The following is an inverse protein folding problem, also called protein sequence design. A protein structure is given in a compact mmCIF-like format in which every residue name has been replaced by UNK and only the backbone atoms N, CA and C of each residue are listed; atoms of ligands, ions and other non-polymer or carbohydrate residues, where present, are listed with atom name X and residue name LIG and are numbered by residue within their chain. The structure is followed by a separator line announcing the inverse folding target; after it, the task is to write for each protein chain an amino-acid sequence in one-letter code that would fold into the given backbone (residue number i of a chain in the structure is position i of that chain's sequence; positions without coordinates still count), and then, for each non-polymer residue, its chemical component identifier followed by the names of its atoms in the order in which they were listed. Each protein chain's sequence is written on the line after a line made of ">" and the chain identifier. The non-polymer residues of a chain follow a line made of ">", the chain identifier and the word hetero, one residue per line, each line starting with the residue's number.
data_IF_656467470482
#
_entry.id   IF_656467470482
#
_cell.length_a   1.000
_cell.length_b   1.000
_cell.length_c   1.000
_cell.angle_alpha   90.00
_cell.angle_beta   90.00
_cell.angle_gamma   90.00
#
_symmetry.space_group_name_H-M   'P 1'
#
loop_
_entity.id
_entity.type
_entity.pdbx_description
1 polymer ?
#
# COMPACT_ATOMS: atom_id res chain seq x y z
N UNK A 1 -27.62 -9.65 -6.05
CA UNK A 1 -26.93 -10.47 -6.20
C UNK A 1 -25.79 -10.13 -5.77
N UNK A 2 -25.94 -11.28 -4.66
CA UNK A 2 -24.78 -10.94 -3.56
C UNK A 2 -23.37 -11.00 -4.42
N UNK A 3 -22.13 -9.77 -3.13
CA UNK A 3 -21.30 -9.66 -4.65
C UNK A 3 -19.98 -10.52 -4.20
N UNK A 4 -19.06 -10.89 -5.82
CA UNK A 4 -18.10 -11.94 -5.83
C UNK A 4 -17.20 -12.12 -5.16
N UNK A 5 -16.82 -12.87 -5.19
CA UNK A 5 -15.09 -13.33 -4.83
C UNK A 5 -14.18 -13.25 -5.90
N UNK A 6 -13.02 -12.63 -5.39
CA UNK A 6 -12.10 -12.07 -5.88
C UNK A 6 -10.48 -12.30 -5.02
N UNK A 7 -9.74 -12.77 -6.67
CA UNK A 7 -8.19 -13.38 -5.89
C UNK A 7 -7.47 -12.09 -6.20
N UNK A 8 -6.53 -11.92 -4.98
CA UNK A 8 -5.78 -10.74 -5.33
C UNK A 8 -4.39 -11.09 -4.62
N UNK A 9 -3.16 -10.55 -4.75
CA UNK A 9 -1.28 -10.98 -4.74
C UNK A 9 -1.17 -9.52 -4.11
N UNK A 10 -0.49 -9.48 -2.55
CA UNK A 10 0.22 -8.58 -1.80
C UNK A 10 1.66 -9.14 -2.05
N UNK A 11 2.33 -8.53 -2.95
CA UNK A 11 3.83 -8.32 -2.76
C UNK A 11 4.79 -8.23 -1.52
N UNK A 12 5.47 -8.82 -1.41
CA UNK A 12 6.76 -8.72 -0.97
C UNK A 12 8.25 -8.68 -1.57
N UNK A 13 8.79 -7.42 -1.70
CA UNK A 13 9.81 -7.12 -2.20
C UNK A 13 10.79 -6.59 -1.27
N UNK A 14 12.33 -6.76 -1.83
CA UNK A 14 13.62 -6.53 -1.81
C UNK A 14 13.84 -5.35 -2.39
N UNK A 15 13.43 -4.45 -2.93
CA UNK A 15 13.77 -3.20 -3.61
C UNK A 15 15.47 -2.89 -3.43
N UNK A 16 16.16 -2.12 -4.51
CA UNK A 16 17.40 -2.21 -4.47
C UNK A 16 17.39 -0.18 -5.26
N UNK A 17 18.63 0.09 -5.05
CA UNK A 17 18.48 1.79 -5.61
C UNK A 17 18.53 1.67 -7.43
N UNK A 18 18.71 0.24 -7.51
CA UNK A 18 18.70 -0.13 -9.17
C UNK A 18 17.22 -0.30 -9.53
N UNK A 19 16.24 0.39 -9.95
CA UNK A 19 14.94 0.72 -11.14
C UNK A 19 14.54 -0.80 -11.34
N UNK A 20 15.85 -0.71 -12.63
CA UNK A 20 15.72 -1.92 -13.95
C UNK A 20 15.74 -3.16 -13.35
N UNK A 21 16.49 -3.48 -12.29
CA UNK A 21 15.87 -4.95 -11.30
C UNK A 21 15.37 -4.53 -10.70
N UNK A 22 14.46 -3.61 -10.00
CA UNK A 22 13.33 -3.72 -9.26
C UNK A 22 11.99 -3.89 -10.30
N UNK A 23 11.97 -3.43 -11.34
CA UNK A 23 11.30 -3.63 -12.70
C UNK A 23 10.79 -4.98 -12.74
N UNK A 24 12.10 -5.55 -13.29
CA UNK A 24 12.47 -6.90 -13.47
C UNK A 24 11.63 -7.98 -12.38
N UNK A 25 12.24 -7.49 -11.04
CA UNK A 25 11.18 -7.92 -10.32
C UNK A 25 9.75 -8.14 -10.28
N UNK A 26 9.28 -6.75 -10.85
CA UNK A 26 7.83 -6.15 -10.52
C UNK A 26 7.39 -7.29 -11.81
N UNK A 27 7.97 -7.63 -12.78
CA UNK A 27 7.59 -8.53 -14.11
C UNK A 27 7.34 -9.56 -13.16
N UNK A 28 8.14 -10.54 -12.89
CA UNK A 28 8.11 -11.95 -12.10
C UNK A 28 7.00 -12.22 -11.23
N UNK A 29 6.72 -11.19 -10.62
CA UNK A 29 5.36 -10.70 -9.82
C UNK A 29 4.27 -11.24 -10.28
N UNK A 30 4.18 -10.26 -11.35
CA UNK A 30 2.97 -10.69 -12.19
C UNK A 30 2.84 -11.85 -12.85
N UNK A 31 4.27 -12.26 -13.32
CA UNK A 31 3.98 -13.69 -13.52
C UNK A 31 3.16 -15.02 -12.67
N UNK A 32 3.83 -14.89 -11.44
CA UNK A 32 3.26 -15.25 -10.29
C UNK A 32 1.94 -15.30 -9.84
N UNK A 33 1.52 -13.76 -9.49
CA UNK A 33 -0.13 -13.39 -9.70
C UNK A 33 -0.75 -14.21 -10.77
N UNK A 34 -0.37 -14.26 -12.05
CA UNK A 34 -1.35 -14.55 -12.75
C UNK A 34 -1.19 -15.82 -13.05
N UNK A 35 -0.27 -16.73 -12.72
CA UNK A 35 0.26 -18.30 -12.59
C UNK A 35 -1.29 -18.59 -11.20
N UNK A 36 -1.65 -17.68 -10.38
CA UNK A 36 -2.45 -17.83 -8.95
C UNK A 36 -3.75 -17.49 -9.66
N UNK A 37 -4.11 -16.93 -10.76
CA UNK A 37 -5.27 -16.61 -11.09
C UNK A 37 -5.77 -15.15 -10.48
N UNK A 38 -4.77 -14.61 -9.81
CA UNK A 38 -4.86 -13.15 -9.19
C UNK A 38 -5.49 -11.78 -10.30
N UNK A 39 -6.61 -11.22 -9.94
CA UNK A 39 -7.25 -10.35 -10.77
C UNK A 39 -6.74 -8.80 -10.31
N UNK A 40 -5.78 -8.69 -9.43
CA UNK A 40 -4.65 -7.59 -8.47
C UNK A 40 -3.54 -7.60 -8.39
N UNK A 41 -2.58 -7.12 -8.29
CA UNK A 41 -1.65 -7.34 -7.55
C UNK A 41 -1.20 -5.87 -6.99
N UNK A 42 -0.53 -5.98 -5.88
CA UNK A 42 -0.17 -4.59 -4.97
C UNK A 42 0.89 -4.87 -4.41
N UNK A 43 1.54 -3.76 -4.70
CA UNK A 43 3.31 -3.95 -4.74
C UNK A 43 3.24 -2.80 -3.60
N UNK A 44 4.75 -2.27 -2.78
CA UNK A 44 4.71 -1.99 -1.85
C UNK A 44 5.47 -0.23 -1.97
N UNK A 45 5.70 0.05 -0.81
CA UNK A 45 6.36 1.30 -0.99
C UNK A 45 8.05 0.90 -1.44
N UNK A 46 7.67 2.24 -2.41
CA UNK A 46 9.54 2.17 -2.86
C UNK A 46 9.75 1.37 -3.75
N UNK A 47 8.66 0.61 -4.25
CA UNK A 47 8.74 -0.59 -5.37
C UNK A 47 9.68 -0.48 -6.37
N UNK A 48 9.74 1.06 -6.37
CA UNK A 48 10.63 0.95 -8.05
C UNK A 48 11.84 1.74 -7.67
N UNK A 49 12.10 1.87 -6.41
CA UNK A 49 13.77 2.44 -6.15
C UNK A 49 13.61 2.87 -4.50
N UNK A 50 14.43 1.99 -3.94
CA UNK A 50 14.79 2.36 -2.37
C UNK A 50 15.93 2.68 -2.08
N UNK A 51 16.62 3.45 -0.95
CA UNK A 51 17.75 4.15 -0.14
C UNK A 51 18.41 5.20 -0.76
N UNK A 52 17.57 6.09 -1.78
CA UNK A 52 17.73 7.87 -1.67
C UNK A 52 17.04 8.64 -1.84
N UNK A 53 17.83 9.41 -0.73
CA UNK A 53 16.95 10.49 -0.05
C UNK A 53 17.09 11.96 -0.54
N UNK A 54 17.06 11.92 -1.77
CA UNK A 54 16.81 13.17 -2.59
C UNK A 54 15.46 13.11 -3.62
N UNK A 55 15.45 14.31 -4.17
CA UNK A 55 14.53 14.54 -5.60
C UNK A 55 14.81 13.99 -6.78
N UNK A 56 16.18 13.59 -6.57
CA UNK A 56 16.87 14.24 -8.08
C UNK A 56 15.75 12.54 -9.45
N UNK A 57 15.97 11.24 -8.29
CA UNK A 57 15.11 10.43 -9.37
C UNK A 57 13.53 10.10 -9.90
N UNK A 58 13.02 11.44 -8.62
CA UNK A 58 11.61 10.92 -9.36
C UNK A 58 11.19 11.61 -10.49
N UNK A 59 10.20 10.99 -10.98
CA UNK A 59 9.68 10.87 -12.50
C UNK A 59 8.10 11.34 -12.55
N UNK A 60 7.66 12.29 -13.23
CA UNK A 60 6.84 12.48 -13.51
C UNK A 60 5.43 11.41 -13.62
N UNK A 61 3.87 11.66 -13.81
CA UNK A 61 3.16 10.14 -13.72
C UNK A 61 3.28 9.08 -15.54
N UNK A 62 3.77 10.04 -15.96
CA UNK A 62 3.75 9.62 -17.57
C UNK A 62 5.19 9.29 -17.67
N UNK A 63 5.69 9.20 -16.48
CA UNK A 63 7.36 8.67 -16.67
C UNK A 63 7.50 7.37 -17.04
N UNK A 64 8.86 6.54 -17.37
CA UNK A 64 9.16 5.71 -17.68
C UNK A 64 8.93 4.39 -16.93
N UNK A 65 8.65 4.53 -15.41
CA UNK A 65 8.06 3.67 -14.51
C UNK A 65 6.75 3.29 -14.74
N UNK A 66 6.20 4.40 -14.76
CA UNK A 66 4.45 4.20 -14.59
C UNK A 66 4.27 3.72 -15.66
N UNK A 67 5.07 3.86 -16.94
CA UNK A 67 4.69 3.48 -18.44
C UNK A 67 4.64 2.21 -18.60
N UNK A 68 5.68 1.70 -17.89
CA UNK A 68 6.13 0.21 -17.78
C UNK A 68 4.95 -0.31 -16.83
N UNK A 69 4.52 -0.17 -15.84
CA UNK A 69 3.50 -0.95 -15.12
C UNK A 69 2.32 -0.81 -15.65
N UNK A 70 2.02 0.44 -16.50
CA UNK A 70 0.73 0.99 -17.52
C UNK A 70 0.88 -0.23 -18.31
N UNK A 71 1.39 -0.83 -19.46
CA UNK A 71 2.21 -2.13 -20.07
C UNK A 71 2.14 -3.36 -19.57
N UNK A 72 2.72 -3.39 -18.53
CA UNK A 72 2.71 -5.17 -17.55
C UNK A 72 0.93 -5.12 -16.86
N UNK A 73 0.54 -4.45 -16.38
CA UNK A 73 -1.08 -4.07 -16.27
C UNK A 73 -1.72 -4.87 -17.45
N UNK A 74 -1.72 -4.07 -18.66
CA UNK A 74 -2.29 -4.69 -19.85
C UNK A 74 -1.98 -5.76 -20.36
N UNK A 75 -0.99 -6.37 -20.16
CA UNK A 75 -0.21 -7.21 -20.60
C UNK A 75 -0.84 -8.42 -19.54
N UNK A 76 -0.45 -8.17 -18.49
CA UNK A 76 -1.30 -9.28 -17.72
C UNK A 76 -2.34 -9.38 -17.19
N UNK A 77 -3.68 -8.40 -17.54
CA UNK A 77 -4.91 -7.94 -17.16
C UNK A 77 -4.45 -8.22 -15.37
N UNK A 78 -3.52 -7.68 -15.12
CA UNK A 78 -3.78 -7.29 -13.54
C UNK A 78 -4.38 -5.95 -13.09
N UNK A 79 -5.11 -5.76 -12.44
CA UNK A 79 -4.93 -4.29 -11.83
C UNK A 79 -3.95 -3.93 -11.05
N UNK A 80 -3.19 -2.97 -10.92
CA UNK A 80 -1.90 -2.84 -10.67
C UNK A 80 -2.05 -1.39 -9.64
N UNK A 81 -1.62 -1.72 -7.88
CA UNK A 81 -1.07 -1.13 -7.29
C UNK A 81 0.43 -0.44 -6.64
N UNK A 82 0.02 0.34 -7.09
CA UNK A 82 2.00 0.92 -7.19
C UNK A 82 2.00 1.80 -5.93
N UNK A 83 2.40 1.11 -5.04
CA UNK A 83 2.39 2.09 -3.68
C UNK A 83 4.03 2.53 -3.65
N UNK A 84 3.75 3.56 -3.34
CA UNK A 84 5.13 4.86 -2.98
C UNK A 84 6.14 4.75 -3.88
N UNK A 85 5.17 5.41 -5.05
CA UNK A 85 6.09 5.89 -6.51
C UNK A 85 6.81 7.58 -5.80
N UNK A 86 8.11 7.93 -6.43
CA UNK A 86 8.42 8.54 -6.29
C UNK A 86 7.78 9.95 -7.34
N UNK A 87 7.21 10.49 -7.57
CA UNK A 87 6.27 11.45 -7.80
C UNK A 87 7.11 12.71 -8.26
N UNK A 88 7.52 13.35 -9.31
CA UNK A 88 8.36 14.36 -8.94
C UNK A 88 7.33 15.76 -9.05
N UNK A 89 7.19 16.95 -7.92
CA UNK A 89 7.06 17.46 -8.00
C UNK A 89 7.64 18.99 -8.62
N UNK A 90 6.33 19.92 -9.30
CA UNK A 90 6.66 20.65 -10.33
C UNK A 90 7.63 21.27 -10.45
N UNK A 91 8.58 21.75 -8.86
CA UNK A 91 9.62 22.60 -9.09
C UNK A 91 10.71 22.03 -9.18
N UNK A 92 10.60 20.33 -8.95
CA UNK A 92 11.66 19.44 -8.53
C UNK A 92 12.49 19.61 -7.34
N UNK A 93 12.07 20.63 -6.41
CA UNK A 93 12.87 20.81 -5.14
C UNK A 93 12.75 19.57 -4.15
N UNK A 94 11.11 19.09 -4.38
CA UNK A 94 10.77 17.89 -3.80
C UNK A 94 10.41 16.28 -4.45
N UNK A 95 9.43 16.01 -4.03
CA UNK A 95 8.70 14.90 -4.81
C UNK A 95 7.86 14.58 -3.77
N UNK A 96 6.60 13.81 -4.49
CA UNK A 96 5.77 13.11 -3.75
C UNK A 96 5.93 11.66 -3.88
N UNK A 97 5.27 10.76 -2.60
CA UNK A 97 5.29 10.02 -2.49
C UNK A 97 4.17 9.36 -2.59
N UNK A 98 3.36 8.86 -3.78
CA UNK A 98 2.57 8.82 -4.37
C UNK A 98 2.39 7.59 -4.78
N UNK A 99 0.78 6.97 -4.28
CA UNK A 99 0.27 5.79 -4.63
C UNK A 99 -1.14 5.75 -5.91
N UNK A 100 -0.67 5.20 -6.72
CA UNK A 100 -1.75 4.96 -8.12
C UNK A 100 -2.07 3.69 -8.27
N UNK A 101 -3.51 3.63 -8.57
CA UNK A 101 -3.50 2.17 -9.37
C UNK A 101 -4.01 2.37 -10.72
N UNK A 102 -3.87 1.61 -11.66
CA UNK A 102 -3.61 1.38 -12.76
C UNK A 102 -4.61 0.23 -13.44
N UNK A 103 -5.94 0.60 -14.37
CA UNK A 103 -6.63 -0.56 -15.13
C UNK A 103 -6.24 -1.28 -15.85
N UNK A 104 -6.46 -2.69 -15.92
CA UNK A 104 -5.32 -3.17 -16.78
C UNK A 104 -6.68 -3.14 -18.10
N UNK A 105 -7.90 -3.04 -18.59
CA UNK A 105 -8.56 -2.96 -19.56
C UNK A 105 -7.79 -1.69 -20.35
N UNK A 106 -7.85 -0.38 -19.41
CA UNK A 106 -7.00 0.54 -20.50
C UNK A 106 -5.89 0.89 -20.57
N UNK A 107 -4.77 -0.28 -19.43
CA UNK A 107 -3.05 0.10 -19.11
C UNK A 107 -3.17 1.68 -18.64
N UNK A 108 -4.40 2.11 -18.00
CA UNK A 108 -4.03 3.85 -17.82
C UNK A 108 -4.17 3.99 -16.16
N UNK A 109 -3.68 5.19 -15.28
CA UNK A 109 -4.20 5.74 -14.03
C UNK A 109 -5.06 5.13 -13.99
N UNK A 110 -5.81 4.79 -13.46
CA UNK A 110 -7.46 4.70 -12.67
C UNK A 110 -7.74 6.10 -11.49
N UNK A 111 -9.30 6.96 -11.60
CA UNK A 111 -9.20 7.97 -10.77
C UNK A 111 -7.58 8.76 -9.93
N UNK A 112 -7.88 9.64 -9.39
CA UNK A 112 -7.02 9.91 -8.64
C UNK A 112 -6.19 9.69 -7.87
N UNK A 113 -4.62 10.85 -8.17
CA UNK A 113 -3.53 9.94 -7.42
C UNK A 113 -3.14 10.00 -5.98
N UNK A 114 -3.06 9.34 -5.21
CA UNK A 114 -2.57 9.61 -3.51
C UNK A 114 -1.61 10.01 -3.19
N UNK A 115 -1.32 11.24 -2.57
CA UNK A 115 0.21 11.60 -2.24
C UNK A 115 0.20 11.13 -0.61
N UNK A 116 0.82 10.51 -0.26
CA UNK A 116 0.64 10.32 1.10
C UNK A 116 0.85 11.23 2.16
N UNK A 117 0.20 11.24 2.93
CA UNK A 117 -0.41 12.78 3.85
C UNK A 117 0.56 12.81 5.28
N UNK A 118 0.96 11.84 5.57
CA UNK A 118 1.82 11.68 6.92
C UNK A 118 2.93 10.98 6.17
N UNK A 119 4.07 12.40 6.54
CA UNK A 119 5.49 11.63 6.40
C UNK A 119 6.35 11.60 7.44
N UNK A 120 7.14 10.33 7.59
CA UNK A 120 7.89 9.68 8.62
C UNK A 120 9.07 10.87 8.89
N UNK A 121 8.51 11.48 9.72
CA UNK A 121 9.74 12.38 10.13
C UNK A 121 9.90 11.92 12.03
N UNK A 122 11.26 11.35 12.31
CA UNK A 122 11.35 10.78 13.68
C UNK A 122 13.00 11.23 14.11
N UNK A 123 12.84 11.23 15.27
CA UNK A 123 14.14 11.41 16.07
C UNK A 123 14.64 10.18 16.42
N UNK A 124 16.18 10.15 16.36
CA UNK A 124 17.49 8.90 16.80
C UNK A 124 16.69 8.23 17.74
N UNK A 125 15.89 8.85 18.63
CA UNK A 125 15.66 8.01 19.98
C UNK A 125 14.71 6.99 20.25
N UNK A 126 13.56 6.47 19.55
CA UNK A 126 13.07 5.67 20.38
C UNK A 126 12.66 4.31 19.01
N UNK A 127 13.84 3.60 19.13
CA UNK A 127 13.24 1.94 18.27
C UNK A 127 13.22 2.23 16.70
N UNK A 128 14.18 2.88 16.37
CA UNK A 128 14.03 3.54 14.59
C UNK A 128 15.77 2.74 14.41
N UNK A 129 15.58 1.82 13.73
CA UNK A 129 17.03 1.15 12.99
C UNK A 129 17.47 2.54 12.41
N UNK A 130 19.07 2.62 12.51
CA UNK A 130 19.89 3.49 11.24
C UNK A 130 19.60 4.82 11.79
N UNK A 131 19.33 5.73 12.94
CA UNK A 131 19.22 7.05 13.25
C UNK A 131 17.74 7.96 12.98
N UNK A 132 17.52 8.74 13.24
CA UNK A 132 16.48 10.46 12.50
C UNK A 132 16.49 10.15 11.06
N UNK A 133 15.28 9.93 10.62
CA UNK A 133 14.74 9.99 9.22
C UNK A 133 13.65 10.92 9.52
N UNK A 134 14.01 12.41 8.72
CA UNK A 134 12.86 13.42 8.05
C UNK A 134 12.47 13.03 6.39
N UNK A 135 11.72 12.29 6.26
CA UNK A 135 10.82 12.39 5.02
C UNK A 135 10.49 13.87 4.68
N UNK A 136 10.18 14.62 5.29
CA UNK A 136 9.44 15.81 5.02
C UNK A 136 10.62 17.11 4.62
N UNK A 137 11.91 16.14 5.00
CA UNK A 137 13.60 17.36 4.05
C UNK A 137 13.07 17.40 2.41
N UNK A 138 13.03 15.93 2.11
CA UNK A 138 12.91 15.85 0.31
C UNK A 138 11.44 15.27 -0.08
N UNK A 139 9.78 15.07 0.33
CA UNK A 139 9.05 14.71 0.64
C UNK A 139 8.35 15.53 0.83
N UNK A 140 7.25 16.39 -0.36
CA UNK A 140 6.04 17.03 0.01
C UNK A 140 4.89 15.96 0.52
N UNK A 141 4.08 16.66 1.53
CA UNK A 141 3.07 15.96 1.90
C UNK A 141 1.46 15.82 1.18
N UNK A 142 0.95 15.21 0.86
CA UNK A 142 -0.68 15.23 0.28
C UNK A 142 -1.65 15.96 0.84
N UNK A 143 -3.03 16.51 0.89
CA UNK A 143 -3.88 17.00 1.46
C UNK A 143 -5.57 16.36 0.99
N UNK A 144 -5.42 15.24 0.20
CA UNK A 144 -6.56 14.87 -0.31
C UNK A 144 -6.42 13.05 -0.11
N UNK A 145 -7.37 12.44 0.23
CA UNK A 145 -7.55 11.25 0.16
C UNK A 145 -8.29 10.87 -1.12
N UNK A 146 -7.82 9.27 -1.30
CA UNK A 146 -8.30 8.60 -3.20
C UNK A 146 -8.57 7.10 -2.65
N UNK A 147 -9.88 6.95 -3.32
CA UNK A 147 -10.38 5.71 -3.60
C UNK A 147 -10.41 5.20 -4.78
N UNK A 148 -10.64 4.05 -5.49
CA UNK A 148 -10.13 3.61 -7.09
C UNK A 148 -11.62 2.44 -6.70
N UNK A 149 -12.82 2.54 -8.01
CA UNK A 149 -13.65 1.95 -8.22
C UNK A 149 -12.99 0.25 -8.90
N UNK A 150 -13.04 -0.78 -8.57
CA UNK A 150 -12.09 -1.60 -9.13
C UNK A 150 -13.34 -3.50 -9.18
N UNK A 151 -12.73 -4.03 -9.94
CA UNK A 151 -13.92 -5.21 -10.16
C UNK A 151 -13.54 -6.21 -8.35
N UNK A 152 -12.69 -5.70 -7.90
CA UNK A 152 -12.59 -6.15 -5.96
C UNK A 152 -12.89 -5.60 -5.25
N UNK A 153 -14.07 -4.30 -5.77
CA UNK A 153 -14.90 -3.09 -4.24
C UNK A 153 -14.20 -2.25 -5.08
N UNK A 154 -14.20 -1.05 -3.97
CA UNK A 154 -13.46 -0.02 -4.18
C UNK A 154 -12.44 0.05 -2.98
N UNK A 155 -11.13 0.15 -3.46
CA UNK A 155 -10.47 0.40 -2.76
C UNK A 155 -9.88 2.03 -2.26
N UNK A 156 -9.58 1.88 -1.25
CA UNK A 156 -8.99 2.81 -0.40
C UNK A 156 -7.43 2.98 -0.36
N UNK A 157 -6.78 4.44 -0.76
CA UNK A 157 -5.59 4.49 -0.46
C UNK A 157 -4.88 4.80 1.21
N UNK A 158 -3.86 4.49 0.96
CA UNK A 158 -2.72 5.05 2.08
C UNK A 158 -1.58 4.71 1.55
N UNK A 159 -0.13 4.90 2.22
CA UNK A 159 1.04 4.64 2.44
C UNK A 159 1.83 4.76 3.73
N UNK A 160 2.12 3.51 4.17
CA UNK A 160 3.15 3.38 4.89
C UNK A 160 2.86 3.87 6.66
N UNK A 161 3.19 5.42 6.82
CA UNK A 161 3.39 5.80 7.76
C UNK A 161 1.73 6.65 8.23
N UNK A 162 1.21 6.33 7.31
CA UNK A 162 -0.35 6.91 7.12
C UNK A 162 -1.03 5.62 8.18
N UNK A 163 -0.59 4.46 8.53
CA UNK A 163 -0.96 3.39 8.75
C UNK A 163 -1.40 3.62 11.00
N UNK A 164 -0.47 5.02 11.19
CA UNK A 164 -0.55 5.39 12.53
C UNK A 164 -1.35 6.53 12.98
N UNK A 165 -1.89 6.64 11.81
CA UNK A 165 -3.28 8.03 11.88
C UNK A 165 -4.65 7.44 11.77
N UNK A 166 -5.56 6.89 12.98
CA UNK A 166 -6.98 6.28 12.37
C UNK A 166 -7.54 7.42 11.21
N UNK A 167 -8.12 8.20 11.03
CA UNK A 167 -8.45 9.24 10.98
C UNK A 167 -8.58 8.98 9.27
N UNK A 168 -7.51 8.92 8.74
CA UNK A 168 -7.12 8.63 7.53
C UNK A 168 -8.49 7.38 7.04
N UNK A 169 -8.29 6.32 7.80
CA UNK A 169 -9.17 5.04 7.64
C UNK A 169 -10.14 4.94 7.58
N UNK A 170 -10.67 5.65 8.84
CA UNK A 170 -12.21 6.27 8.88
C UNK A 170 -12.83 7.34 7.96
N UNK A 171 -11.78 8.20 7.40
CA UNK A 171 -12.41 8.88 6.49
C UNK A 171 -12.61 7.89 4.69
N UNK A 172 -11.73 6.93 4.84
CA UNK A 172 -11.61 6.14 3.60
C UNK A 172 -12.74 5.17 3.52
N UNK A 173 -13.32 4.58 4.99
CA UNK A 173 -14.32 3.58 4.81
C UNK A 173 -15.79 4.24 4.98
N UNK A 174 -15.81 5.63 5.60
CA UNK A 174 -17.03 6.06 6.24
C UNK A 174 -17.16 7.68 4.83
N UNK A 175 -16.01 8.13 4.57
CA UNK A 175 -16.64 8.88 3.13
C UNK A 175 -16.43 8.54 2.20
N UNK A 176 -15.61 7.82 2.07
CA UNK A 176 -14.70 7.16 -0.08
C UNK A 176 -15.58 5.72 0.08
N UNK A 177 -16.76 4.78 1.19
CA UNK A 177 -17.21 3.55 1.16
C UNK A 177 -15.99 2.56 0.83
N UNK A 178 -14.61 3.10 1.24
CA UNK A 178 -13.79 1.59 1.05
C UNK A 178 -14.11 0.37 0.71
N UNK A 179 -13.87 -1.06 0.86
CA UNK A 179 -14.22 -1.99 0.55
C UNK A 179 -12.81 -2.25 0.89
N UNK A 180 -11.73 -2.65 0.19
CA UNK A 180 -10.44 -2.46 0.58
C UNK A 180 -9.42 -1.55 0.44
N UNK A 181 -8.92 -1.56 2.00
CA UNK A 181 -7.78 -0.21 1.63
C UNK A 181 -6.34 -1.43 2.03
N UNK A 182 -5.48 -0.50 0.65
CA UNK A 182 -4.12 -0.70 0.68
C UNK A 182 -3.35 -0.16 1.48
N UNK A 183 -2.28 -0.81 1.80
CA UNK A 183 -1.23 -0.05 3.23
C UNK A 183 0.26 -0.60 2.57
N UNK A 184 0.83 -0.06 1.58
CA UNK A 184 1.92 -0.45 0.94
C UNK A 184 3.08 0.29 1.64
N UNK A 185 4.01 -0.21 2.32
CA UNK A 185 4.68 -0.04 3.27
C UNK A 185 6.87 -0.36 3.39
N UNK A 186 7.10 0.17 3.69
CA UNK A 186 8.52 0.04 4.07
C UNK A 186 9.24 0.63 5.38
N UNK A 187 8.49 -0.63 6.16
CA UNK A 187 8.72 -0.29 7.69
C UNK A 187 9.78 -0.70 8.42
N UNK A 188 10.43 -0.59 9.15
CA UNK A 188 11.66 -0.58 9.57
C UNK A 188 11.34 -2.17 10.39
N UNK A 189 12.65 -2.62 10.66
CA UNK A 189 12.21 -4.36 11.49
C UNK A 189 11.99 -3.83 13.11
N UNK A 190 12.38 -3.11 13.62
CA UNK A 190 12.14 -2.37 14.75
C UNK A 190 10.91 -2.05 15.08
N UNK A 191 10.39 -1.40 14.46
CA UNK A 191 8.90 -0.69 14.50
C UNK A 191 7.91 -1.69 13.94
N UNK A 192 8.50 -2.12 12.88
CA UNK A 192 7.67 -3.88 12.18
C UNK A 192 7.24 -4.56 13.10
N UNK A 193 8.61 -4.71 14.09
CA UNK A 193 7.82 -6.49 14.89
C UNK A 193 7.29 -5.77 15.84
N UNK A 194 7.04 -4.66 16.62
CA UNK A 194 6.12 -4.43 17.59
C UNK A 194 5.24 -3.44 17.10
N UNK A 195 4.58 -3.00 15.51
CA UNK A 195 3.72 -2.83 15.75
C UNK A 195 2.83 -3.20 14.04
N UNK A 196 3.50 -3.73 12.91
CA UNK A 196 2.93 -4.17 11.67
C UNK A 196 1.70 -4.62 12.18
N UNK A 197 1.71 -5.90 12.41
CA UNK A 197 0.51 -6.57 12.75
C UNK A 197 -0.58 -5.68 13.22
N UNK A 198 -0.19 -5.58 14.31
CA UNK A 198 -1.10 -4.42 15.25
C UNK A 198 -2.09 -3.79 15.28
N UNK A 199 -1.65 -2.85 14.14
CA UNK A 199 -1.96 -2.08 13.75
C UNK A 199 -2.87 -2.47 12.37
N UNK A 200 -2.18 -3.08 11.38
CA UNK A 200 -2.92 -3.66 10.18
C UNK A 200 -4.22 -4.35 11.14
N UNK A 201 -4.51 -5.00 11.58
CA UNK A 201 -5.62 -6.13 12.28
C UNK A 201 -6.45 -4.86 12.80
N UNK A 202 -6.14 -3.80 13.77
CA UNK A 202 -6.91 -2.58 14.37
C UNK A 202 -7.73 -2.13 12.94
N UNK A 203 -6.87 -1.38 12.23
CA UNK A 203 -7.50 -1.06 10.60
C UNK A 203 -8.92 -1.97 9.83
N UNK A 204 -8.38 -3.35 9.89
CA UNK A 204 -9.44 -4.34 9.74
C UNK A 204 -10.39 -4.32 9.99
N UNK A 205 -10.66 -4.24 11.84
CA UNK A 205 -11.41 -4.25 12.54
C UNK A 205 -12.49 -2.78 12.52
N UNK A 206 -11.87 -1.82 12.96
CA UNK A 206 -12.40 -0.67 12.99
C UNK A 206 -13.06 0.15 11.60
N UNK A 207 -12.34 -0.33 10.46
CA UNK A 207 -13.55 0.09 9.52
C UNK A 207 -14.01 -1.18 9.11
N UNK A 208 -14.11 -2.39 8.74
CA UNK A 208 -14.55 -3.45 8.45
C UNK A 208 -14.60 -3.28 6.82
N UNK A 209 -12.89 -3.34 6.56
CA UNK A 209 -12.43 -3.57 4.99
C UNK A 209 -11.35 -4.76 5.13
N UNK A 210 -11.18 -5.28 4.32
CA UNK A 210 -10.19 -5.86 3.68
C UNK A 210 -9.08 -4.61 4.43
N UNK A 211 -7.45 -5.49 4.60
CA UNK A 211 -6.48 -4.56 4.20
C UNK A 211 -5.57 -5.21 3.80
N UNK A 212 -4.48 -4.82 2.39
CA UNK A 212 -3.38 -5.28 1.51
C UNK A 212 -2.21 -4.57 2.07
N UNK A 213 -1.67 -5.43 2.44
CA UNK A 213 -0.32 -4.72 3.36
C UNK A 213 0.78 -4.96 2.61
N UNK A 214 1.24 -4.73 1.28
CA UNK A 214 2.23 -5.26 0.89
C UNK A 214 3.76 -4.06 1.25
N UNK A 215 4.39 -5.13 1.47
CA UNK A 215 5.68 -4.86 2.41
C UNK A 215 6.71 -4.94 1.29
N UNK A 216 8.04 -3.62 1.82
CA UNK A 216 9.69 -4.52 1.87
C UNK A 216 9.98 -5.29 2.35
N UNK A 217 10.70 -5.98 2.40
CA UNK A 217 11.22 -7.11 3.60
C UNK A 217 13.30 -6.81 2.96
N UNK A 218 13.91 -7.14 4.52
CA UNK A 218 15.04 -7.39 4.44
C UNK A 218 16.02 -6.56 4.23
N UNK A 219 17.58 -6.55 3.50
CA UNK A 219 17.89 -5.78 3.02
C UNK A 219 18.20 -4.58 2.11
N UNK A 220 18.38 -3.37 1.94
CA UNK A 220 18.07 -2.35 0.96
C UNK A 220 19.28 -1.79 0.54
N UNK A 221 20.56 -1.87 1.13
CA UNK A 221 22.00 -1.47 1.42
C UNK A 221 22.30 -1.83 2.35
N UNK A 222 23.49 -1.21 2.82
CA UNK A 222 24.23 -0.89 3.98
C UNK A 222 23.59 -0.57 5.58
N UNK A 223 22.42 0.03 5.31
CA UNK A 223 22.42 0.89 6.52
C UNK A 223 20.68 0.28 6.66
N UNK A 224 20.33 0.05 5.47
CA UNK A 224 18.40 -0.16 5.93
C UNK A 224 17.88 -1.38 5.35
N UNK A 225 17.15 -1.96 6.79
CA UNK A 225 16.43 -3.16 6.83
C UNK A 225 15.18 -2.86 6.96
N UNK A 226 14.30 -3.51 6.26
CA UNK A 226 12.77 -3.66 5.70
C UNK A 226 12.12 -4.61 6.95
N UNK A 227 11.55 -4.93 7.55
CA UNK A 227 10.23 -5.89 8.19
C UNK A 227 10.05 -7.14 7.64
N UNK A 228 9.28 -6.70 6.43
CA UNK A 228 8.71 -7.28 5.33
C UNK A 228 7.24 -7.94 5.95
N UNK A 229 6.55 -9.29 5.95
CA UNK A 229 5.46 -9.77 6.69
C UNK A 229 4.93 -9.23 5.38
N UNK A 230 4.63 -9.01 4.22
CA UNK A 230 3.33 -8.51 3.49
C UNK A 230 2.45 -9.58 3.69
N UNK A 231 0.98 -8.87 4.13
CA UNK A 231 -0.17 -9.47 4.49
C UNK A 231 -1.46 -9.43 4.26
N UNK A 232 -2.62 -10.19 4.06
CA UNK A 232 -3.90 -9.37 3.88
C UNK A 232 -4.78 -9.72 4.96
N UNK A 233 -5.22 -9.05 5.37
CA UNK A 233 -6.40 -9.07 6.58
C UNK A 233 -7.45 -9.48 6.61
N UNK A 234 -8.89 -10.05 6.48
CA UNK A 234 -10.54 -9.57 6.46
C UNK A 234 -10.94 -8.39 7.57
N UNK A 235 -12.20 -8.19 6.86
CA UNK A 235 -13.14 -7.39 7.85
C UNK A 235 -13.34 -7.50 9.36
N UNK A 236 -13.24 -9.10 9.64
CA UNK A 236 -12.83 -8.96 10.80
C UNK A 236 -11.41 -9.20 11.51
N UNK A 237 -10.48 -9.00 11.04
CA UNK A 237 -9.48 -9.01 11.81
C UNK A 237 -8.89 -10.60 11.59
N UNK A 238 -8.97 -11.73 10.69
CA UNK A 238 -8.26 -12.47 10.56
C UNK A 238 -6.81 -12.07 9.57
N UNK A 239 -6.13 -12.75 9.79
CA UNK A 239 -4.79 -12.91 9.02
C UNK A 239 -5.43 -13.63 7.90
N UNK A 240 -5.63 -13.29 6.62
CA UNK A 240 -6.39 -14.70 5.38
C UNK A 240 -5.08 -14.90 4.73
N UNK A 241 -3.62 -14.41 4.55
CA UNK A 241 -2.92 -14.32 3.71
C UNK A 241 -1.56 -13.58 4.20
N UNK A 242 -0.68 -14.49 4.43
CA UNK A 242 1.08 -13.75 5.07
C UNK A 242 2.24 -14.02 4.20
N UNK A 243 3.20 -13.47 4.20
CA UNK A 243 4.43 -14.13 3.41
C UNK A 243 4.94 -14.45 5.36
N UNK A 244 5.09 -15.51 5.10
CA UNK A 244 5.64 -16.36 6.61
C UNK A 244 7.57 -15.81 6.28
N UNK A 245 8.36 -15.58 5.92
CA UNK A 245 9.72 -15.40 5.98
C UNK A 245 10.08 -14.14 5.48
N UNK A 246 10.50 -13.20 6.77
CA UNK A 246 10.88 -11.83 6.45
C UNK A 246 12.36 -11.70 5.71
N UNK A 247 13.14 -13.02 5.81
CA UNK A 247 14.65 -12.52 5.47
C UNK A 247 14.99 -12.60 4.30
N UNK A 248 14.63 -11.97 3.22
CA UNK A 248 14.80 -11.29 1.86
C UNK A 248 13.99 -12.58 0.26
N UNK A 249 12.87 -12.86 1.51
CA UNK A 249 12.21 -13.31 -0.09
C UNK A 249 10.99 -12.54 -0.86
N UNK A 250 11.87 -12.11 -1.88
CA UNK A 250 10.74 -11.83 -3.00
C UNK A 250 9.50 -12.32 -3.46
N UNK A 251 8.42 -12.35 -3.04
CA UNK A 251 6.96 -13.15 -3.58
C UNK A 251 5.78 -12.81 -3.12
N UNK A 252 4.97 -13.38 -3.44
CA UNK A 252 3.18 -12.71 -3.26
C UNK A 252 2.42 -13.59 -2.02
N UNK A 253 1.54 -13.28 -0.96
CA UNK A 253 0.83 -13.81 -0.14
C UNK A 253 -0.73 -13.68 -1.12
N UNK A 254 -1.44 -14.75 -1.35
CA UNK A 254 -2.71 -14.64 -2.27
C UNK A 254 -3.25 -14.83 -1.54
N UNK A 255 -4.55 -14.16 -1.38
CA UNK A 255 -5.85 -14.40 -0.55
C UNK A 255 -7.21 -13.80 -1.39
N UNK A 256 -8.42 -14.36 -1.18
CA UNK A 256 -9.79 -14.40 -1.80
C UNK A 256 -10.05 -12.92 -1.00
N UNK A 257 -10.62 -11.99 -1.44
CA UNK A 257 -11.06 -10.98 -1.43
C UNK A 257 -12.80 -11.56 -1.61
N UNK A 258 -13.94 -11.77 -0.30
CA UNK A 258 -15.32 -12.26 -0.43
C UNK A 258 -15.90 -10.75 -0.02
N UNK A 259 -16.09 -10.07 -0.92
CA UNK A 259 -17.15 -8.51 -0.93
C UNK A 259 -18.57 -9.08 -0.08
N UNK A 260 -19.07 -10.11 -0.02
CA UNK A 260 -20.62 -10.62 0.26
C UNK A 260 -19.84 -10.45 2.16
N UNK A 261 -18.91 -10.72 2.50
CA UNK A 261 -18.20 -11.36 3.85
C UNK A 261 -18.30 -9.41 4.31
N UNK A 262 -17.53 -8.98 3.65
CA UNK A 262 -17.94 -7.35 3.97
C UNK A 262 -19.62 -6.63 4.53
N UNK A 263 -20.40 -7.44 3.27
CA UNK A 263 -21.82 -6.25 3.35
C UNK A 263 -22.35 -7.40 4.76
N UNK A 264 -21.94 -8.51 5.05
CA UNK A 264 -22.59 -9.29 6.34
C UNK A 264 -22.00 -8.95 7.42
N UNK A 265 -20.45 -8.70 7.70
CA UNK A 265 -19.97 -7.97 8.72
C UNK A 265 -20.78 -7.36 9.00
N UNK A 266 -20.96 -5.64 7.83
CA UNK A 266 -21.73 -4.48 8.25
C UNK A 266 -23.16 -4.44 8.60
N UNK A 267 -23.77 -5.40 8.25
CA UNK A 267 -25.12 -5.35 8.64
C UNK A 267 -25.26 -6.22 10.16
N UNK A 268 -24.27 -7.22 10.26
CA UNK A 268 -24.34 -7.59 12.07
C UNK A 268 -24.26 -7.11 12.57
N UNK A 269 -22.88 -5.72 12.45
CA UNK A 269 -22.61 -5.32 13.07
C UNK A 269 -21.83 -3.77 12.96
N UNK A 270 -23.17 -2.72 12.90
CA UNK A 270 -23.34 -1.35 11.79
C UNK A 270 -22.59 -0.41 12.33
N UNK A 271 -21.59 -0.07 12.45
CA UNK A 271 -21.19 0.82 12.87
C UNK A 271 -21.01 2.16 12.51
N UNK A 272 -21.48 1.93 11.27
CA UNK A 272 -21.71 3.60 10.54
C UNK A 272 -22.82 4.26 11.01
N UNK A 273 -23.70 3.63 11.32
CA UNK A 273 -24.96 3.73 12.27
C UNK A 273 -24.82 3.92 13.60
N UNK A 274 -23.80 3.09 14.29
CA UNK A 274 -23.50 3.53 15.82
C UNK A 274 -22.45 4.77 16.39
N UNK A 275 -21.91 5.06 14.82
CA UNK A 275 -20.90 5.85 15.10
C UNK A 275 -21.38 7.39 15.67
N UNK A 276 -20.82 8.05 16.67
CA UNK A 276 -21.26 9.11 17.00
C UNK A 276 -19.59 10.33 16.81
N UNK A 277 -19.69 11.68 16.28
CA UNK A 277 -19.02 12.06 16.11
C UNK A 277 -18.60 12.69 17.19
N UNK A 278 -17.47 12.61 18.13
CA UNK A 278 -17.07 13.39 18.84
C UNK A 278 -16.24 14.60 18.51
N UNK A 279 -16.81 15.88 19.56
CA UNK A 279 -16.41 17.06 19.43
C UNK A 279 -15.71 17.54 20.42
N UNK A 280 -14.01 17.26 20.02
CA UNK A 280 -13.33 17.72 21.27
C UNK A 280 -13.27 19.08 21.18
N UNK A 281 -14.15 19.81 22.12
CA UNK A 281 -13.99 21.01 22.59
C UNK A 281 -12.46 21.35 23.15
N UNK A 282 -11.75 21.94 22.58
CA UNK A 282 -10.40 22.47 23.22
C UNK A 282 -9.97 23.83 23.29
#
# INVERSE_FOLDING_TARGET
>A
MPRGRHRIACAQMTSTADCQHNLQTVTELCNRATAEACEALFLPEAFARIGATDASYAEPLDGPIVRACCALAKEYGLWMSLGGYAERDGDGRKRFNSHVMIDPRSGEISGDVYRKIHLFDTDAAVGVDGGGMRESDYTRAGTTLASYDTTFGKVGASICYDLRFPDVYQALRFEHEADVICVPSAFTKSTGQAHWEVLLRARAIETQCYVVAAAQAGKHGETRESYGHAMVIDPWGRIVAKMDDPSNEVGIAVAEIDLALVDSIRTQMPLAEHRRRVRAEF
#
